data_IF_403853652609
#
_entry.id   IF_403853652609
#
_cell.length_a   1.000
_cell.length_b   1.000
_cell.length_c   1.000
_cell.angle_alpha   90.00
_cell.angle_beta   90.00
_cell.angle_gamma   90.00
#
_symmetry.space_group_name_H-M   'P 1'
#
loop_
_entity.id
_entity.type
_entity.pdbx_description
1 polymer ?
#
# COMPACT_ATOMS: atom_id res chain seq x y z
N UNK A 1 4.74 75.11 44.33
CA UNK A 1 4.68 73.94 43.51
C UNK A 1 3.80 72.89 43.77
N UNK A 2 3.00 72.78 42.51
CA UNK A 2 2.00 71.71 42.92
C UNK A 2 2.71 70.57 41.63
N UNK A 3 2.61 69.41 42.37
CA UNK A 3 2.76 67.98 42.25
C UNK A 3 1.50 67.52 41.83
N UNK A 4 1.60 66.89 40.47
CA UNK A 4 0.48 66.30 40.07
C UNK A 4 0.83 64.71 39.84
N UNK A 5 0.15 63.77 40.92
CA UNK A 5 0.39 62.39 40.60
C UNK A 5 -0.48 62.07 39.51
N UNK A 6 -0.31 61.71 38.02
CA UNK A 6 -1.32 61.27 36.99
C UNK A 6 -1.57 59.79 37.61
N UNK A 7 -3.00 59.39 38.14
CA UNK A 7 -3.02 57.75 38.17
C UNK A 7 -3.23 57.33 36.56
N UNK A 8 -2.59 56.11 36.58
CA UNK A 8 -2.91 55.00 35.36
C UNK A 8 -3.13 54.31 35.41
N UNK A 9 -4.62 54.06 35.24
CA UNK A 9 -5.39 53.31 35.17
C UNK A 9 -5.44 52.08 34.08
N UNK A 10 -5.17 50.96 34.14
CA UNK A 10 -4.81 49.45 33.34
C UNK A 10 -6.05 49.08 33.14
N UNK A 11 -6.18 49.07 32.13
CA UNK A 11 -7.70 48.63 31.64
C UNK A 11 -6.68 47.00 31.24
N UNK A 12 -7.47 45.72 31.88
CA UNK A 12 -7.35 44.47 31.61
C UNK A 12 -8.54 44.02 30.12
N UNK A 13 -8.15 43.86 29.48
CA UNK A 13 -8.86 43.39 28.23
C UNK A 13 -8.83 41.81 28.51
N UNK A 14 -9.73 41.34 28.71
CA UNK A 14 -10.02 39.60 28.32
C UNK A 14 -10.15 39.82 27.07
N UNK A 15 -9.25 38.37 26.80
CA UNK A 15 -9.26 37.85 25.76
C UNK A 15 -9.83 37.01 25.52
N UNK A 16 -11.18 36.73 25.04
CA UNK A 16 -11.90 35.26 24.73
C UNK A 16 -11.24 34.80 23.61
N UNK A 17 -10.50 33.85 23.70
CA UNK A 17 -10.07 32.86 23.00
C UNK A 17 -11.03 31.57 22.67
N UNK A 18 -12.04 31.62 21.60
CA UNK A 18 -13.31 30.82 21.32
C UNK A 18 -12.37 29.99 20.18
N UNK A 19 -11.91 28.41 20.98
CA UNK A 19 -11.96 27.64 20.22
C UNK A 19 -12.70 27.11 19.37
N UNK A 20 -12.70 27.36 17.96
CA UNK A 20 -13.87 26.76 16.62
C UNK A 20 -13.30 25.55 16.50
N UNK A 21 -13.73 24.20 17.03
CA UNK A 21 -13.86 22.95 17.15
C UNK A 21 -14.45 23.03 15.45
N UNK A 22 -13.76 22.90 14.35
CA UNK A 22 -14.38 22.29 13.34
C UNK A 22 -14.88 20.87 13.49
N UNK A 23 -15.72 20.45 12.55
CA UNK A 23 -16.35 19.37 13.09
C UNK A 23 -15.23 18.34 11.67
N UNK A 24 -14.75 17.77 12.40
CA UNK A 24 -14.32 16.40 11.46
C UNK A 24 -14.59 16.26 10.72
N UNK A 25 -15.33 16.04 9.53
CA UNK A 25 -15.99 15.50 8.49
C UNK A 25 -15.38 13.99 8.98
N UNK A 26 -15.33 12.93 9.42
CA UNK A 26 -14.60 11.45 9.88
C UNK A 26 -15.35 11.28 8.17
N UNK A 27 -14.52 11.10 6.84
CA UNK A 27 -15.26 10.27 6.07
C UNK A 27 -14.88 8.97 6.39
N UNK A 28 -15.63 8.17 6.76
CA UNK A 28 -15.72 6.74 7.26
C UNK A 28 -15.01 6.12 5.80
N UNK A 29 -14.23 5.98 5.78
CA UNK A 29 -13.60 4.70 4.66
C UNK A 29 -14.23 3.83 4.25
N UNK A 30 -14.53 4.04 2.86
CA UNK A 30 -15.37 2.94 1.81
C UNK A 30 -15.10 1.77 2.65
N UNK A 31 -16.22 0.45 2.70
CA UNK A 31 -15.94 -1.08 3.08
C UNK A 31 -14.83 -1.56 2.24
N UNK A 32 -14.08 -2.42 2.71
CA UNK A 32 -12.95 -2.89 1.38
C UNK A 32 -14.00 -3.72 0.75
N UNK A 33 -13.49 -3.44 -0.20
CA UNK A 33 -14.19 -4.28 -1.73
C UNK A 33 -13.88 -6.23 -0.98
N UNK A 34 -14.91 -6.63 -1.01
CA UNK A 34 -15.41 -7.83 -0.54
C UNK A 34 -14.65 -8.38 -2.07
N UNK A 35 -13.72 -9.57 -1.69
CA UNK A 35 -13.12 -10.32 -2.71
C UNK A 35 -13.89 -11.41 -2.61
N UNK A 36 -14.49 -11.78 -3.56
CA UNK A 36 -15.69 -13.30 -3.13
C UNK A 36 -14.41 -14.41 -3.59
N UNK A 37 -14.83 -15.64 -2.97
CA UNK A 37 -13.62 -16.72 -2.93
C UNK A 37 -14.04 -17.36 -4.36
N UNK A 38 -14.70 -17.35 -5.43
CA UNK A 38 -15.12 -17.49 -6.70
C UNK A 38 -14.29 -16.60 -7.69
N UNK A 39 -13.75 -16.13 -7.10
CA UNK A 39 -12.51 -15.15 -8.33
C UNK A 39 -13.19 -13.72 -8.67
N UNK A 40 -14.18 -12.91 -7.79
CA UNK A 40 -14.37 -12.22 -8.73
C UNK A 40 -13.54 -10.53 -8.40
N UNK A 41 -13.17 -9.83 -9.33
CA UNK A 41 -12.65 -8.73 -8.87
C UNK A 41 -11.46 -8.46 -10.04
N UNK A 42 -11.05 -7.66 -9.93
CA UNK A 42 -9.49 -7.15 -10.96
C UNK A 42 -8.52 -7.15 -9.64
N UNK A 43 -7.46 -7.76 -9.88
CA UNK A 43 -5.59 -6.95 -9.40
C UNK A 43 -4.92 -6.23 -10.25
N UNK A 44 -4.71 -5.22 -10.11
CA UNK A 44 -4.26 -4.11 -10.57
C UNK A 44 -2.51 -4.24 -9.69
N UNK A 45 -1.56 -4.44 -11.06
CA UNK A 45 0.07 -4.36 -10.54
C UNK A 45 0.78 -3.27 -11.65
N UNK A 46 1.33 -2.59 -10.75
CA UNK A 46 1.88 -1.16 -11.17
C UNK A 46 3.28 -1.99 -11.04
N UNK A 47 3.87 -1.79 -11.72
CA UNK A 47 5.48 -1.82 -11.97
C UNK A 47 6.42 -0.91 -12.65
N UNK A 48 7.49 -1.46 -12.70
CA UNK A 48 8.50 -0.52 -13.69
C UNK A 48 9.28 -1.97 -14.22
N UNK A 49 10.70 -1.20 -15.02
CA UNK A 49 11.34 -2.46 -15.90
C UNK A 49 11.49 -4.03 -15.66
N UNK A 50 11.52 -3.60 -13.94
CA UNK A 50 11.88 -5.35 -13.31
C UNK A 50 10.52 -6.50 -14.18
N UNK A 51 9.23 -5.84 -13.68
CA UNK A 51 7.62 -6.30 -13.97
C UNK A 51 7.84 -6.54 -15.25
N UNK A 52 8.02 -5.61 -16.18
CA UNK A 52 8.26 -5.95 -17.53
C UNK A 52 9.04 -7.10 -17.77
N UNK A 53 10.12 -7.38 -17.37
CA UNK A 53 10.98 -8.49 -17.39
C UNK A 53 10.22 -10.14 -16.80
N UNK A 54 9.66 -9.54 -15.85
CA UNK A 54 9.29 -10.73 -14.99
C UNK A 54 7.77 -11.18 -15.51
N UNK A 55 7.19 -10.35 -16.51
CA UNK A 55 5.78 -10.78 -16.94
C UNK A 55 6.35 -11.42 -18.23
N UNK A 56 7.37 -10.87 -18.92
CA UNK A 56 7.47 -11.62 -20.22
C UNK A 56 8.31 -12.76 -20.06
N UNK A 57 9.38 -12.77 -19.40
CA UNK A 57 9.60 -14.00 -19.16
C UNK A 57 9.66 -15.00 -18.17
N UNK A 58 8.54 -14.37 -17.03
CA UNK A 58 7.97 -15.63 -16.53
C UNK A 58 6.65 -15.68 -16.31
N UNK A 59 6.08 -15.21 -17.02
CA UNK A 59 4.58 -14.85 -17.44
C UNK A 59 3.79 -14.59 -15.94
N UNK A 60 3.96 -13.69 -15.71
CA UNK A 60 3.85 -13.07 -14.25
C UNK A 60 1.90 -13.15 -14.45
N UNK A 61 1.28 -12.57 -15.73
CA UNK A 61 -0.11 -12.03 -15.59
C UNK A 61 -0.71 -13.45 -15.74
N UNK A 62 -0.64 -14.07 -16.86
CA UNK A 62 -0.98 -15.68 -16.80
C UNK A 62 -0.74 -16.17 -15.73
N UNK A 63 0.19 -16.49 -15.01
CA UNK A 63 0.52 -17.12 -14.48
C UNK A 63 -0.60 -16.90 -12.60
N UNK A 64 -0.70 -15.73 -12.39
CA UNK A 64 -1.39 -14.86 -11.28
C UNK A 64 -3.03 -15.26 -11.55
N UNK A 65 -3.38 -15.10 -13.21
CA UNK A 65 -4.98 -15.31 -13.19
C UNK A 65 -5.09 -16.98 -12.94
N UNK A 66 -4.23 -18.16 -13.05
CA UNK A 66 -4.28 -19.08 -12.73
C UNK A 66 -4.26 -19.60 -11.42
N UNK A 67 -4.45 -18.90 -10.56
CA UNK A 67 -4.40 -18.89 -9.12
C UNK A 67 -6.15 -19.05 -8.78
N UNK A 68 -7.12 -18.37 -9.86
CA UNK A 68 -8.56 -18.16 -9.77
C UNK A 68 -8.67 -17.42 -8.63
N UNK A 69 -8.27 -16.92 -8.03
CA UNK A 69 -8.36 -15.54 -7.04
C UNK A 69 -9.11 -14.03 -7.90
N UNK A 70 -8.48 -13.54 -8.36
CA UNK A 70 -8.68 -12.84 -9.36
C UNK A 70 -8.74 -12.74 -10.72
N UNK A 71 -9.70 -13.05 -11.32
CA UNK A 71 -10.26 -13.16 -13.17
C UNK A 71 -9.45 -12.62 -13.60
N UNK A 72 -9.24 -11.29 -13.05
CA UNK A 72 -9.02 -9.96 -14.21
C UNK A 72 -7.59 -9.79 -13.58
N UNK A 73 -6.35 -9.73 -14.01
CA UNK A 73 -5.37 -9.32 -13.67
C UNK A 73 -4.67 -8.35 -15.06
N UNK A 74 -4.70 -6.99 -14.71
CA UNK A 74 -3.96 -6.14 -15.61
C UNK A 74 -2.46 -5.79 -14.60
N UNK A 75 -1.65 -5.86 -15.34
CA UNK A 75 -0.47 -5.51 -15.43
C UNK A 75 -0.07 -3.83 -15.73
N UNK A 76 0.01 -2.59 -15.55
CA UNK A 76 0.67 -1.44 -15.41
C UNK A 76 2.20 -1.25 -15.28
N UNK A 77 3.47 -1.62 -16.54
CA UNK A 77 4.48 -1.31 -15.98
C UNK A 77 5.20 -0.58 -17.01
N UNK A 78 6.15 0.01 -16.84
CA UNK A 78 6.90 0.59 -17.83
C UNK A 78 8.44 1.35 -17.29
N UNK A 79 9.31 0.57 -18.25
CA UNK A 79 10.60 0.79 -17.23
C UNK A 79 10.85 2.33 -17.12
N UNK A 80 11.72 2.41 -16.10
CA UNK A 80 12.23 3.73 -15.63
C UNK A 80 11.21 4.19 -14.59
N UNK A 81 9.93 3.59 -14.84
CA UNK A 81 8.98 4.20 -13.67
C UNK A 81 9.38 4.20 -12.08
N UNK A 82 9.25 5.52 -11.96
CA UNK A 82 9.09 5.75 -10.32
C UNK A 82 7.86 5.64 -9.44
N UNK A 83 8.31 5.35 -8.18
CA UNK A 83 7.34 4.90 -7.39
C UNK A 83 6.00 6.20 -7.25
N UNK A 84 6.54 7.60 -7.04
CA UNK A 84 5.46 8.53 -7.15
C UNK A 84 4.80 8.45 -8.40
N UNK A 85 4.81 8.02 -9.35
CA UNK A 85 3.86 8.06 -10.37
C UNK A 85 2.94 7.13 -10.26
N UNK A 86 2.64 6.45 -9.00
CA UNK A 86 1.50 5.02 -8.99
C UNK A 86 0.72 5.73 -8.36
N UNK A 87 0.48 6.95 -7.85
CA UNK A 87 -0.62 7.71 -7.10
C UNK A 87 -1.39 8.15 -8.19
N UNK A 88 -0.83 8.79 -9.56
CA UNK A 88 -1.25 8.94 -10.34
C UNK A 88 -1.91 7.92 -11.28
N UNK A 89 -1.30 6.93 -11.37
CA UNK A 89 -2.22 5.81 -11.77
C UNK A 89 -2.94 5.32 -11.23
N UNK A 90 -3.17 5.45 -10.04
CA UNK A 90 -4.01 4.41 -9.49
C UNK A 90 -5.50 5.33 -9.34
N UNK A 91 -4.84 6.79 -9.10
CA UNK A 91 -6.30 7.59 -9.60
C UNK A 91 -7.17 7.69 -10.86
N UNK A 92 -6.17 7.10 -11.71
CA UNK A 92 -7.07 6.91 -13.08
C UNK A 92 -7.56 5.70 -13.47
N UNK A 93 -6.97 4.41 -13.09
CA UNK A 93 -7.57 3.06 -12.93
C UNK A 93 -7.90 2.31 -11.87
N UNK A 94 -7.95 2.84 -10.89
CA UNK A 94 -9.13 2.00 -9.72
C UNK A 94 -10.30 2.40 -10.21
N UNK A 95 -11.29 1.11 -10.67
CA UNK A 95 -12.68 0.65 -10.71
C UNK A 95 -13.05 0.00 -9.38
N UNK A 96 -14.22 0.21 -9.92
CA UNK A 96 -15.49 -0.32 -8.35
C UNK A 96 -15.17 -2.11 -8.46
N UNK A 97 -14.25 -2.40 -9.75
CA UNK A 97 -14.15 -3.89 -9.56
C UNK A 97 -12.92 -4.31 -9.39
N UNK A 98 -12.17 -3.38 -9.08
CA UNK A 98 -10.71 -3.74 -8.35
C UNK A 98 -10.79 -3.58 -6.87
N UNK A 99 -9.89 -4.92 -6.18
CA UNK A 99 -10.09 -5.39 -5.37
C UNK A 99 -8.99 -5.73 -4.35
N UNK A 100 -7.62 -5.51 -5.67
CA UNK A 100 -6.29 -5.46 -4.66
C UNK A 100 -5.37 -5.22 -5.33
N UNK A 101 -4.17 -4.63 -4.90
CA UNK A 101 -3.31 -3.75 -5.93
C UNK A 101 -1.91 -4.28 -5.51
N UNK A 102 -0.89 -4.47 -6.45
CA UNK A 102 0.25 -4.52 -6.30
C UNK A 102 0.85 -3.19 -7.02
N UNK A 103 2.02 -2.94 -5.78
CA UNK A 103 2.85 -2.02 -6.18
C UNK A 103 4.42 -2.98 -6.60
N UNK A 104 4.89 -2.66 -7.41
CA UNK A 104 6.34 -3.21 -7.44
C UNK A 104 7.40 -2.55 -8.48
N UNK A 105 7.49 -1.32 -7.41
CA UNK A 105 8.35 0.00 -7.93
C UNK A 105 9.21 0.63 -6.06
N UNK A 106 10.08 1.54 -6.60
CA UNK A 106 10.78 1.90 -5.46
C UNK A 106 12.55 1.89 -6.31
N UNK A 107 12.76 1.05 -6.92
CA UNK A 107 14.30 0.51 -7.38
C UNK A 107 14.51 1.93 -8.61
N UNK A 108 13.56 2.33 -9.39
CA UNK A 108 14.61 3.82 -10.02
C UNK A 108 14.01 4.91 -9.40
N UNK A 109 13.54 4.96 -7.95
CA UNK A 109 13.95 6.13 -7.00
C UNK A 109 14.71 6.04 -6.23
N UNK A 110 15.34 4.46 -5.67
CA UNK A 110 16.80 4.50 -4.88
C UNK A 110 17.94 4.85 -5.82
N UNK A 111 17.99 4.54 -7.31
CA UNK A 111 18.86 4.84 -8.34
C UNK A 111 19.09 6.43 -8.16
N UNK A 112 17.68 7.20 -8.28
CA UNK A 112 17.97 8.95 -8.54
C UNK A 112 17.56 9.62 -7.51
N UNK A 113 17.59 9.13 -6.10
CA UNK A 113 16.55 9.74 -4.68
C UNK A 113 17.36 9.68 -3.33
N UNK A 114 18.43 10.33 -3.51
CA UNK A 114 19.28 10.13 -2.26
C UNK A 114 18.65 10.98 -0.96
N UNK A 115 17.38 11.71 -1.37
CA UNK A 115 17.43 12.64 0.41
C UNK A 115 16.59 11.53 1.55
N UNK A 116 16.82 11.40 2.48
CA UNK A 116 16.59 10.35 3.78
C UNK A 116 14.80 10.26 4.41
N UNK A 117 14.17 11.56 3.63
CA UNK A 117 13.19 11.52 3.61
C UNK A 117 11.99 11.18 2.68
N UNK A 118 12.61 10.89 1.50
CA UNK A 118 11.92 10.69 0.66
C UNK A 118 11.47 9.23 0.70
N UNK A 119 12.10 8.03 0.98
CA UNK A 119 11.25 6.59 0.94
C UNK A 119 9.76 6.43 1.99
N UNK A 120 9.52 7.44 2.93
CA UNK A 120 8.86 7.69 3.69
C UNK A 120 7.68 8.66 2.74
N UNK A 121 7.73 9.47 2.53
CA UNK A 121 6.96 10.35 1.30
C UNK A 121 6.31 9.91 0.18
N UNK A 122 7.17 9.20 -0.16
CA UNK A 122 6.56 8.41 -1.82
C UNK A 122 5.48 7.40 -1.78
N UNK A 123 6.03 6.56 -0.39
CA UNK A 123 5.00 5.28 0.50
C UNK A 123 3.66 6.05 0.42
N UNK A 124 3.81 7.04 1.46
CA UNK A 124 2.74 7.99 1.91
C UNK A 124 1.70 8.19 0.90
N UNK A 125 2.44 9.11 -0.21
CA UNK A 125 1.97 9.37 -1.26
C UNK A 125 1.11 8.31 -2.30
N UNK A 126 1.36 7.29 -2.32
CA UNK A 126 1.14 5.97 -3.17
C UNK A 126 0.00 5.71 -2.34
N UNK A 127 -0.06 5.22 -1.19
CA UNK A 127 -0.70 4.42 -0.30
C UNK A 127 -2.07 5.60 0.08
N UNK A 128 -1.90 6.57 -0.03
CA UNK A 128 -3.19 7.56 0.12
C UNK A 128 -3.90 7.37 -0.96
N UNK A 129 -3.72 7.19 -2.58
CA UNK A 129 -4.41 6.67 -3.37
C UNK A 129 -4.96 5.48 -3.84
N UNK A 130 -4.68 4.45 -2.32
CA UNK A 130 -5.12 3.34 -2.62
C UNK A 130 -6.75 2.84 -2.38
N UNK A 131 -7.07 4.28 -1.92
CA UNK A 131 -8.90 4.00 -1.43
C UNK A 131 -9.13 2.82 -0.49
N UNK A 132 -7.87 2.40 0.58
CA UNK A 132 -7.80 1.66 1.48
C UNK A 132 -8.04 0.26 1.00
N UNK A 133 -7.87 -0.28 -0.44
CA UNK A 133 -7.69 -1.51 -1.02
C UNK A 133 -6.67 -1.68 -0.59
N UNK A 134 -6.59 -3.38 -0.29
CA UNK A 134 -5.82 -4.09 0.21
C UNK A 134 -4.63 -3.93 -0.91
N UNK A 135 -3.23 -3.79 -0.38
CA UNK A 135 -1.95 -3.43 -1.22
C UNK A 135 -0.62 -4.54 -0.56
N UNK A 136 -0.26 -5.05 -1.85
CA UNK A 136 1.23 -5.85 -1.61
C UNK A 136 2.02 -5.30 -2.35
N UNK A 137 3.05 -4.76 -1.37
CA UNK A 137 4.13 -3.98 -2.09
C UNK A 137 5.34 -5.04 -2.19
N UNK A 138 6.56 -5.11 -3.32
CA UNK A 138 7.34 -5.79 -3.64
C UNK A 138 8.53 -5.12 -3.32
N UNK A 139 9.26 -4.99 -2.74
CA UNK A 139 10.23 -4.63 -1.99
C UNK A 139 11.38 -4.68 -3.00
N UNK A 140 12.45 -3.31 -2.73
CA UNK A 140 13.93 -3.83 -3.71
C UNK A 140 14.62 -4.10 -3.23
N UNK A 141 15.68 -4.50 -4.74
CA UNK A 141 16.80 -5.65 -4.44
C UNK A 141 17.49 -4.76 -5.35
N UNK A 142 19.03 -4.77 -4.91
CA UNK A 142 20.26 -4.76 -5.99
C UNK A 142 20.96 -5.91 -5.66
N UNK A 143 21.59 -6.10 -6.59
CA UNK A 143 22.76 -7.26 -6.34
C UNK A 143 24.15 -6.26 -5.75
N UNK A 144 25.19 -7.50 -5.26
CA UNK A 144 26.23 -6.41 -4.57
C UNK A 144 27.18 -6.01 -6.04
N UNK A 145 26.45 -6.23 -7.62
CA UNK A 145 27.39 -5.79 -8.85
C UNK A 145 26.79 -4.42 -8.91
N UNK A 146 25.24 -3.61 -8.00
CA UNK A 146 25.26 -2.46 -7.62
C UNK A 146 25.93 -1.54 -7.47
N UNK A 147 25.70 -0.31 -7.61
CA UNK A 147 26.05 0.47 -6.50
C UNK A 147 26.18 0.56 -5.22
N UNK A 148 26.86 0.72 -4.61
CA UNK A 148 26.70 0.48 -2.74
C UNK A 148 26.00 1.93 -2.31
N UNK A 149 25.92 2.95 -2.79
CA UNK A 149 24.79 3.50 -2.32
C UNK A 149 23.60 3.60 -2.97
N UNK A 150 22.87 2.69 -3.96
CA UNK A 150 21.82 2.10 -4.38
C UNK A 150 21.00 1.36 -3.60
N UNK A 151 22.31 0.23 -2.52
CA UNK A 151 21.94 -0.65 -1.96
C UNK A 151 21.78 -0.28 -0.56
N UNK A 152 22.23 0.98 -0.19
CA UNK A 152 22.13 0.90 1.51
C UNK A 152 21.00 1.96 1.02
N UNK A 153 20.37 3.11 -0.35
CA UNK A 153 18.95 3.49 -0.38
C UNK A 153 17.92 2.67 -0.32
N UNK A 154 17.74 1.24 -1.13
CA UNK A 154 16.86 0.34 -1.16
C UNK A 154 16.90 -0.34 0.39
N UNK A 155 17.59 -0.93 1.39
CA UNK A 155 17.57 -0.73 2.68
C UNK A 155 16.68 -0.10 3.55
N UNK A 156 17.14 1.42 3.29
CA UNK A 156 16.42 2.54 3.78
C UNK A 156 14.73 2.56 3.38
N UNK A 157 14.16 2.06 2.12
CA UNK A 157 13.69 2.19 1.62
C UNK A 157 12.51 0.62 2.13
N UNK A 158 13.28 -0.14 2.27
CA UNK A 158 12.38 -1.36 2.56
C UNK A 158 12.12 -1.31 4.16
N UNK A 159 13.19 -0.27 4.98
CA UNK A 159 12.49 -0.08 6.27
C UNK A 159 11.18 0.73 6.14
N UNK A 160 11.62 1.40 5.41
CA UNK A 160 10.43 2.62 5.55
C UNK A 160 8.76 2.14 4.97
N UNK A 161 8.72 0.62 4.47
CA UNK A 161 7.86 -0.03 4.14
C UNK A 161 7.30 -0.75 5.18
N UNK A 162 8.25 -1.05 6.07
CA UNK A 162 7.97 -2.05 7.03
C UNK A 162 7.69 -1.26 8.15
N UNK A 163 7.97 0.20 8.41
CA UNK A 163 7.27 1.45 9.40
C UNK A 163 5.85 1.95 9.20
N UNK A 164 6.10 1.77 7.72
CA UNK A 164 4.64 1.70 6.88
C UNK A 164 3.44 1.28 7.20
N UNK A 165 3.94 0.01 7.81
CA UNK A 165 2.39 -0.88 7.80
C UNK A 165 1.81 -0.77 8.95
N UNK A 166 2.10 0.47 9.90
CA UNK A 166 1.68 1.00 11.61
C UNK A 166 0.35 1.92 11.06
N UNK A 167 1.12 3.02 10.00
CA UNK A 167 0.02 3.72 9.00
C UNK A 167 -0.90 3.40 8.30
N UNK A 168 -0.68 2.54 7.58
CA UNK A 168 -1.40 1.89 6.33
C UNK A 168 -2.17 -0.01 6.70
N UNK A 169 -2.72 -0.25 8.03
CA UNK A 169 -2.59 -1.84 8.25
C UNK A 169 -3.47 -2.09 7.07
N UNK A 170 -3.47 -1.84 5.44
CA UNK A 170 -4.16 -2.10 4.47
C UNK A 170 -2.85 -3.24 3.39
N UNK A 171 -1.84 -2.77 4.04
CA UNK A 171 -0.29 -2.47 3.41
C UNK A 171 0.29 -3.77 3.90
N UNK A 172 0.56 -5.01 2.87
CA UNK A 172 1.46 -6.15 2.89
C UNK A 172 3.16 -6.12 2.23
N UNK A 173 3.95 -6.37 2.46
CA UNK A 173 5.35 -6.79 1.75
C UNK A 173 5.52 -7.96 1.08
N UNK A 174 5.32 -7.97 -0.20
CA UNK A 174 6.54 -9.34 -0.54
C UNK A 174 8.02 -9.15 -0.33
N UNK A 175 8.62 -9.34 0.52
CA UNK A 175 9.90 -9.38 0.69
C UNK A 175 11.10 -10.17 -0.07
N UNK A 176 10.68 -9.34 -1.65
CA UNK A 176 11.98 -9.81 -2.82
C UNK A 176 13.69 -9.70 -2.17
N UNK A 177 13.56 -9.00 -1.33
CA UNK A 177 15.09 -8.77 -0.41
C UNK A 177 15.79 -9.72 0.28
N UNK A 178 14.68 -10.32 0.58
CA UNK A 178 15.26 -11.44 1.63
C UNK A 178 15.28 -13.04 0.47
N UNK A 179 14.37 -12.69 0.15
CA UNK A 179 14.34 -14.09 -0.85
C UNK A 179 15.77 -13.99 -1.78
N UNK A 180 16.50 -13.62 -2.11
CA UNK A 180 17.96 -13.48 -2.02
C UNK A 180 18.83 -13.65 -1.66
N UNK A 181 19.51 -14.92 -1.11
CA UNK A 181 20.68 -14.69 -0.63
C UNK A 181 21.56 -14.22 -1.68
N UNK A 182 23.23 -14.23 -0.39
CA UNK A 182 24.48 -13.24 -1.30
C UNK A 182 24.76 -14.24 -2.71
N UNK A 183 24.61 -15.70 -2.78
CA UNK A 183 24.28 -16.46 -3.90
C UNK A 183 23.88 -16.39 -5.04
N UNK A 184 22.90 -15.46 -4.94
CA UNK A 184 21.91 -15.12 -5.79
C UNK A 184 22.76 -14.41 -7.22
N UNK A 185 23.87 -13.65 -6.55
CA UNK A 185 24.29 -12.39 -7.44
C UNK A 185 24.51 -12.80 -8.90
N UNK A 186 24.04 -14.91 -9.61
CA UNK A 186 24.25 -14.65 -11.10
C UNK A 186 22.58 -14.66 -11.42
N UNK A 187 21.73 -14.03 -10.75
CA UNK A 187 20.55 -13.78 -11.39
C UNK A 187 20.42 -12.44 -11.85
N UNK A 188 21.13 -11.64 -11.46
CA UNK A 188 21.19 -9.96 -12.26
C UNK A 188 22.05 -10.10 -13.31
N UNK A 189 22.03 -9.17 -14.24
CA UNK A 189 23.24 -9.02 -14.99
C UNK A 189 24.13 -7.94 -14.86
N UNK A 190 25.09 -7.42 -15.20
CA UNK A 190 26.10 -6.78 -14.90
C UNK A 190 25.53 -5.10 -14.10
N UNK A 191 24.52 -4.72 -14.29
CA UNK A 191 24.15 -3.36 -13.77
C UNK A 191 23.55 -3.20 -12.72
N UNK A 192 23.75 -4.89 -11.80
CA UNK A 192 23.68 -4.95 -10.87
C UNK A 192 21.88 -4.65 -10.20
N UNK A 193 21.22 -4.41 -11.22
CA UNK A 193 19.29 -4.11 -11.14
C UNK A 193 18.91 -5.04 -11.71
N UNK A 194 18.64 -5.09 -13.17
CA UNK A 194 18.01 -6.05 -13.85
C UNK A 194 18.83 -7.41 -13.74
N UNK A 195 17.23 -8.56 -14.25
CA UNK A 195 17.77 -9.65 -14.21
C UNK A 195 18.49 -10.73 -15.35
N UNK A 196 18.71 -11.53 -14.87
CA UNK A 196 18.81 -12.59 -16.23
C UNK A 196 17.60 -13.25 -16.36
N UNK A 197 17.37 -13.99 -17.69
CA UNK A 197 16.52 -14.45 -18.08
C UNK A 197 15.40 -15.28 -16.74
N UNK A 198 16.79 -16.60 -16.34
CA UNK A 198 16.51 -16.99 -14.88
C UNK A 198 16.03 -16.37 -14.06
N UNK A 199 16.65 -15.14 -13.45
CA UNK A 199 16.26 -14.20 -12.36
C UNK A 199 15.07 -13.91 -12.56
N UNK A 200 14.51 -13.21 -13.92
CA UNK A 200 13.16 -12.71 -13.85
C UNK A 200 12.06 -14.08 -13.74
N UNK A 201 12.40 -15.11 -14.22
CA UNK A 201 11.37 -16.66 -13.64
C UNK A 201 11.13 -17.04 -12.31
N UNK A 202 12.54 -16.77 -11.66
CA UNK A 202 12.70 -16.68 -9.93
C UNK A 202 11.78 -16.28 -9.58
N UNK A 203 11.76 -14.71 -10.02
CA UNK A 203 11.26 -13.25 -9.23
C UNK A 203 9.56 -13.10 -9.70
N UNK A 204 9.05 -13.97 -10.72
CA UNK A 204 7.91 -14.27 -10.98
C UNK A 204 7.06 -15.69 -10.52
N UNK A 205 7.96 -16.25 -9.72
CA UNK A 205 7.60 -17.63 -9.31
C UNK A 205 7.58 -17.03 -7.67
N UNK A 206 8.60 -16.38 -7.32
CA UNK A 206 8.18 -15.66 -5.83
C UNK A 206 7.29 -14.58 -5.89
N UNK A 207 6.65 -14.04 -6.65
CA UNK A 207 5.49 -13.25 -6.96
C UNK A 207 4.13 -14.02 -7.27
N UNK A 208 4.13 -14.44 -7.81
CA UNK A 208 3.00 -15.57 -7.61
C UNK A 208 2.77 -16.41 -6.37
N UNK A 209 3.64 -16.51 -5.80
CA UNK A 209 3.65 -17.23 -4.12
C UNK A 209 3.20 -16.10 -3.58
N UNK A 210 3.65 -15.17 -3.58
CA UNK A 210 3.40 -13.83 -2.37
C UNK A 210 1.61 -13.81 -2.81
N UNK A 211 1.20 -13.28 -4.18
CA UNK A 211 0.17 -13.52 -4.45
C UNK A 211 -0.96 -14.16 -3.99
N UNK A 212 -1.09 -15.66 -4.33
CA UNK A 212 -1.42 -17.00 -3.72
C UNK A 212 -1.79 -16.94 -1.92
N UNK A 213 -0.71 -16.36 -1.23
CA UNK A 213 -0.73 -16.37 0.04
C UNK A 213 -1.39 -14.73 0.46
N UNK A 214 -1.43 -14.00 0.19
CA UNK A 214 -1.76 -12.67 0.01
C UNK A 214 -3.38 -12.93 -0.48
N UNK A 215 -3.71 -13.16 -1.46
CA UNK A 215 -4.59 -13.21 -1.48
C UNK A 215 -6.11 -14.55 -0.83
N UNK A 216 -5.21 -14.89 -0.47
CA UNK A 216 -6.31 -15.78 0.68
C UNK A 216 -6.38 -15.43 2.02
N UNK A 217 -5.54 -14.62 2.72
CA UNK A 217 -5.62 -13.87 3.14
C UNK A 217 -6.90 -12.60 3.09
N UNK A 218 -6.79 -11.97 1.86
CA UNK A 218 -8.03 -10.87 1.38
C UNK A 218 -8.87 -11.98 1.57
N UNK A 219 -9.32 -12.67 1.02
CA UNK A 219 -10.88 -13.67 1.10
C UNK A 219 -11.20 -14.02 2.17
N UNK A 220 -10.12 -14.62 3.41
CA UNK A 220 -10.22 -14.91 4.81
C UNK A 220 -11.12 -13.57 5.56
N UNK A 221 -10.28 -12.43 5.17
CA UNK A 221 -10.53 -11.43 6.15
C UNK A 221 -12.33 -10.82 5.65
N UNK A 222 -12.42 -11.06 4.25
CA UNK A 222 -13.97 -10.30 3.54
C UNK A 222 -15.18 -11.46 3.98
N UNK A 223 -14.91 -13.18 4.33
CA UNK A 223 -15.93 -14.02 4.96
C UNK A 223 -15.77 -13.58 6.23
N UNK A 224 -14.83 -13.32 7.23
CA UNK A 224 -14.88 -12.95 8.64
C UNK A 224 -16.11 -11.63 8.55
N UNK A 225 -15.85 -10.83 7.78
CA UNK A 225 -16.38 -9.42 7.63
C UNK A 225 -18.30 -9.76 7.56
N UNK A 226 -18.39 -10.73 6.80
CA UNK A 226 -19.58 -10.83 6.32
C UNK A 226 -20.57 -11.65 7.60
N UNK A 227 -19.81 -12.69 8.48
CA UNK A 227 -20.58 -12.99 9.32
C UNK A 227 -20.64 -12.75 10.48
N UNK A 228 -19.89 -11.63 10.84
CA UNK A 228 -20.08 -11.02 11.90
C UNK A 228 -21.47 -9.73 11.85
N UNK A 229 -22.14 -9.72 10.72
CA UNK A 229 -22.95 -8.40 10.44
C UNK A 229 -24.58 -9.40 9.99
N UNK A 230 -24.57 -10.65 10.86
CA UNK A 230 -25.97 -11.12 10.91
C UNK A 230 -26.24 -11.55 12.05
N UNK A 231 -25.67 -11.27 13.10
CA UNK A 231 -26.61 -12.09 14.61
C UNK A 231 -26.83 -10.71 15.53
N UNK A 232 -27.57 -9.88 14.83
CA UNK A 232 -28.40 -9.01 15.49
C UNK A 232 -29.70 -8.51 15.12
N UNK A 233 -30.72 -9.77 15.12
CA UNK A 233 -32.52 -9.13 14.81
C UNK A 233 -32.92 -10.30 15.79
N UNK A 234 -32.88 -10.11 17.00
CA UNK A 234 -33.87 -10.69 18.44
C UNK A 234 -35.04 -9.88 18.84
N UNK A 235 -36.34 -10.21 17.73
CA UNK A 235 -37.34 -9.71 18.28
C UNK A 235 -37.53 -9.67 19.60
N UNK A 236 -37.79 -8.53 20.59
CA UNK A 236 -38.33 -8.88 21.54
C UNK A 236 -39.83 -9.16 21.24
N UNK A 237 -40.76 -9.67 21.34
CA UNK A 237 -42.12 -9.90 21.46
C UNK A 237 -42.64 -9.56 22.91
N UNK A 238 -43.26 -8.10 23.43
CA UNK A 238 -43.96 -8.17 24.82
C UNK A 238 -45.40 -8.86 24.64
N UNK A 239 -46.11 -9.76 25.69
CA UNK A 239 -47.46 -10.20 25.45
C UNK A 239 -48.18 -9.25 25.71
N UNK A 240 -49.78 -9.44 25.33
CA UNK A 240 -50.63 -8.39 25.79
C UNK A 240 -51.03 -8.63 27.10
N UNK A 241 -51.30 -7.67 28.40
CA UNK A 241 -51.76 -7.92 29.30
C UNK A 241 -52.88 -7.90 29.28
N UNK A 242 -54.01 -8.84 29.53
CA UNK A 242 -55.47 -9.06 30.07
C UNK A 242 -55.87 -8.18 31.37
N UNK A 243 -56.31 -7.64 31.43
CA UNK A 243 -57.14 -7.06 33.48
C UNK A 243 -58.34 -7.43 32.64
N UNK A 244 -59.33 -7.97 34.52
CA UNK A 244 -60.53 -8.18 34.16
C UNK A 244 -61.88 -7.20 33.94
#
# INVERSE_FOLDING_TARGET
MLSHTKTCRLATSALILSLFVAPQLSHAAPPPASIQPNGQGRLLIIGDSLSVGTDYFGKLQSRTERLGIWPIVSIDDKPGRKASLAATILEKQLTATTTAIVIALGTNDMISRPELWYPQYVIDLVMAETRNLPVLWVNTEFSALGRRDWISRSVRFNKALVKAQARWPQLRIADWNTSFTPKASSRFIADGVHLTVSGYKTRATFTVNALRTYGMQVVDASTTTTSTTTTSTSTSTVPPTTTP
#
